data_IF_805445365200
#
_entry.id   IF_805445365200
#
_cell.length_a   1.000
_cell.length_b   1.000
_cell.length_c   1.000
_cell.angle_alpha   90.00
_cell.angle_beta   90.00
_cell.angle_gamma   90.00
#
_symmetry.space_group_name_H-M   'P 1'
#
loop_
_entity.id
_entity.type
_entity.pdbx_description
1 polymer ?
#
# COMPACT_ATOMS: atom_id res chain seq x y z
N UNK A 1 38.88 -3.28 -31.36
CA UNK A 1 38.05 -2.59 -30.71
C UNK A 1 36.59 -3.31 -31.86
N UNK A 2 35.73 -4.32 -30.40
CA UNK A 2 34.47 -4.98 -31.03
C UNK A 2 33.19 -4.19 -30.93
N UNK A 3 32.64 -3.73 -31.77
CA UNK A 3 31.65 -3.01 -31.97
C UNK A 3 30.36 -3.53 -31.56
N UNK A 4 29.73 -3.43 -30.67
CA UNK A 4 28.37 -4.49 -30.25
C UNK A 4 27.40 -3.37 -30.98
N UNK A 5 26.37 -4.60 -32.06
CA UNK A 5 25.17 -4.23 -33.02
C UNK A 5 24.41 -4.64 -32.34
N UNK A 6 23.93 -3.26 -31.75
CA UNK A 6 22.85 -3.00 -31.18
C UNK A 6 21.95 -2.34 -32.34
N UNK A 7 21.05 -3.00 -33.38
CA UNK A 7 20.22 -2.87 -34.49
C UNK A 7 19.13 -2.19 -34.41
N UNK A 8 18.58 -1.78 -32.53
CA UNK A 8 17.27 -1.33 -32.38
C UNK A 8 17.40 -0.61 -31.45
N UNK A 9 17.54 1.01 -30.99
CA UNK A 9 17.58 1.99 -30.50
C UNK A 9 16.23 1.41 -29.46
N UNK A 10 16.37 0.89 -28.06
CA UNK A 10 15.42 0.52 -27.01
C UNK A 10 14.36 1.84 -27.11
N UNK A 11 13.27 2.04 -26.90
CA UNK A 11 12.11 3.10 -27.31
C UNK A 11 12.56 3.36 -25.42
N UNK A 12 12.45 4.46 -26.06
CA UNK A 12 12.70 6.10 -24.86
C UNK A 12 11.34 5.99 -23.75
N UNK A 13 10.52 5.59 -24.05
CA UNK A 13 9.19 6.02 -22.89
C UNK A 13 7.97 4.70 -23.62
N UNK A 14 7.74 4.16 -22.68
CA UNK A 14 6.06 3.33 -23.33
C UNK A 14 5.17 3.81 -23.67
N UNK A 15 4.47 3.85 -24.64
CA UNK A 15 3.44 4.01 -25.60
C UNK A 15 2.16 4.89 -24.55
N UNK A 16 2.03 4.15 -23.37
CA UNK A 16 0.87 4.86 -22.32
C UNK A 16 -0.26 3.59 -22.53
N UNK A 17 0.09 2.75 -23.46
CA UNK A 17 -0.95 1.64 -23.66
C UNK A 17 -1.58 0.83 -22.54
N UNK A 18 -0.38 0.71 -21.81
CA UNK A 18 -0.78 0.10 -20.17
C UNK A 18 -1.08 0.91 -19.34
N UNK A 19 -1.09 2.14 -19.46
CA UNK A 19 -2.24 3.19 -18.55
C UNK A 19 -3.85 2.86 -18.70
N UNK A 20 -4.07 2.92 -20.28
CA UNK A 20 -5.44 2.73 -20.80
C UNK A 20 -5.39 1.72 -20.53
N UNK A 21 -5.02 0.20 -20.46
CA UNK A 21 -5.54 -1.25 -19.70
C UNK A 21 -5.55 -1.28 -18.06
N UNK A 22 -4.82 -0.38 -17.52
CA UNK A 22 -5.12 0.11 -15.80
C UNK A 22 -5.97 0.85 -15.50
N UNK A 23 -6.51 1.34 -16.30
CA UNK A 23 -7.86 2.21 -16.31
C UNK A 23 -9.03 1.53 -16.59
N UNK A 24 -8.96 0.78 -17.21
CA UNK A 24 -10.25 -0.35 -17.68
C UNK A 24 -10.62 -1.08 -16.39
N UNK A 25 -9.11 -1.30 -15.84
CA UNK A 25 -9.42 -2.21 -14.36
C UNK A 25 -9.89 -1.64 -13.31
N UNK A 26 -9.50 0.13 -13.32
CA UNK A 26 -9.92 0.59 -11.92
C UNK A 26 -11.46 0.58 -12.22
N UNK A 27 -12.13 0.25 -11.11
CA UNK A 27 -13.22 0.56 -11.39
C UNK A 27 -13.90 1.80 -10.73
N UNK A 28 -14.93 2.49 -11.22
CA UNK A 28 -15.69 3.78 -11.40
C UNK A 28 -16.44 3.46 -10.41
N UNK A 29 -16.91 4.84 -9.88
CA UNK A 29 -18.00 5.37 -8.63
C UNK A 29 -19.17 4.41 -9.05
N UNK A 30 -19.48 4.01 -10.30
CA UNK A 30 -21.14 3.31 -10.64
C UNK A 30 -20.66 2.04 -10.08
N UNK A 31 -19.22 1.08 -10.58
CA UNK A 31 -19.33 -0.13 -10.14
C UNK A 31 -19.04 -0.66 -8.48
N UNK A 32 -18.51 0.27 -7.88
CA UNK A 32 -18.48 0.78 -6.31
C UNK A 32 -19.38 0.88 -6.07
N UNK A 33 -20.78 1.57 -6.55
CA UNK A 33 -22.26 1.64 -6.03
C UNK A 33 -22.42 0.34 -6.15
N UNK A 34 -23.02 -0.60 -7.03
CA UNK A 34 -23.02 -1.69 -7.68
C UNK A 34 -22.97 -3.05 -6.73
N UNK A 35 -21.69 -2.46 -6.19
CA UNK A 35 -21.04 -3.78 -5.51
C UNK A 35 -21.30 -3.92 -4.10
N UNK A 36 -21.68 -2.45 -3.89
CA UNK A 36 -22.08 -2.44 -2.44
C UNK A 36 -23.70 -2.89 -2.29
N UNK A 37 -24.21 -2.37 -3.47
CA UNK A 37 -25.52 -2.40 -3.35
C UNK A 37 -25.92 -4.05 -3.19
N UNK A 38 -25.23 -5.00 -4.10
CA UNK A 38 -25.04 -6.24 -4.36
C UNK A 38 -24.81 -7.05 -2.73
N UNK A 39 -23.96 -6.44 -1.70
CA UNK A 39 -23.42 -6.65 -0.79
C UNK A 39 -24.47 -6.83 0.02
N UNK A 40 -25.07 -5.51 0.35
CA UNK A 40 -26.40 -4.62 1.22
C UNK A 40 -27.45 -6.24 0.91
N UNK A 41 -27.88 -6.38 0.24
CA UNK A 41 -28.71 -7.40 -0.45
C UNK A 41 -28.37 -8.61 -0.16
N UNK A 42 -27.23 -9.49 -0.21
CA UNK A 42 -26.47 -10.66 -0.12
C UNK A 42 -26.88 -10.95 1.22
N UNK A 43 -26.44 -9.66 2.35
CA UNK A 43 -26.41 -9.58 3.89
C UNK A 43 -27.60 -9.62 3.86
N UNK A 44 -28.44 -9.05 3.86
CA UNK A 44 -29.98 -8.96 4.30
C UNK A 44 -30.16 -10.80 3.65
N UNK A 45 -30.16 -11.17 2.82
CA UNK A 45 -30.91 -12.42 2.51
C UNK A 45 -30.26 -13.40 3.41
N UNK A 46 -28.75 -13.34 3.78
CA UNK A 46 -28.18 -14.32 4.85
C UNK A 46 -28.96 -14.31 6.31
N UNK A 47 -29.20 -13.03 6.36
CA UNK A 47 -29.65 -12.41 7.94
C UNK A 47 -30.84 -13.09 7.98
N UNK A 48 -31.94 -12.68 6.76
CA UNK A 48 -32.99 -13.26 6.67
C UNK A 48 -33.34 -14.88 6.92
N UNK A 49 -32.06 -15.16 6.34
CA UNK A 49 -32.16 -17.17 6.23
C UNK A 49 -32.14 -17.38 7.60
N UNK A 50 -31.12 -16.45 8.30
CA UNK A 50 -30.84 -17.03 9.91
C UNK A 50 -31.73 -16.62 11.23
N UNK A 51 -32.63 -15.30 10.48
CA UNK A 51 -33.71 -15.07 12.06
C UNK A 51 -34.93 -15.23 11.29
N UNK A 52 -35.00 -14.91 9.92
CA UNK A 52 -36.82 -15.72 9.56
C UNK A 52 -37.67 -16.29 10.40
N UNK A 53 -38.59 -16.01 10.86
CA UNK A 53 -39.98 -17.43 10.80
C UNK A 53 -40.25 -18.27 9.93
N UNK A 54 -40.57 -19.46 9.97
CA UNK A 54 -40.99 -20.29 9.47
C UNK A 54 -42.23 -19.54 8.83
N UNK A 55 -42.24 -19.28 6.83
CA UNK A 55 -43.60 -19.09 6.57
C UNK A 55 -43.54 -17.34 6.36
N UNK A 56 -42.61 -16.95 7.23
CA UNK A 56 -42.70 -14.98 6.96
C UNK A 56 -42.09 -15.02 5.41
N UNK A 57 -42.25 -13.36 5.23
CA UNK A 57 -41.66 -13.61 3.79
C UNK A 57 -40.17 -12.77 3.96
N UNK A 58 -39.80 -12.19 2.84
CA UNK A 58 -38.47 -11.20 3.45
C UNK A 58 -39.25 -9.97 3.35
N UNK A 59 -40.17 -9.30 2.72
CA UNK A 59 -40.45 -7.94 3.39
C UNK A 59 -40.85 -7.57 4.42
N UNK A 60 -41.83 -8.82 4.91
CA UNK A 60 -42.36 -8.58 6.12
C UNK A 60 -41.05 -8.50 7.14
N UNK A 61 -40.41 -9.84 7.01
CA UNK A 61 -38.68 -9.65 7.92
C UNK A 61 -38.08 -8.38 7.96
N UNK A 62 -38.29 -7.65 7.00
CA UNK A 62 -37.54 -6.52 6.87
C UNK A 62 -38.40 -5.42 7.48
N UNK A 63 -39.43 -5.22 7.31
CA UNK A 63 -40.21 -3.98 7.93
C UNK A 63 -40.29 -4.21 9.19
N UNK A 64 -40.30 -6.02 9.83
CA UNK A 64 -40.20 -5.68 10.99
C UNK A 64 -39.14 -5.31 12.21
N UNK A 65 -37.66 -4.97 11.33
CA UNK A 65 -36.45 -5.03 11.73
C UNK A 65 -36.68 -2.92 12.02
N UNK A 66 -35.98 -2.62 13.24
CA UNK A 66 -35.61 -1.29 13.43
C UNK A 66 -34.73 -0.89 12.25
N UNK A 67 -35.17 1.04 12.05
CA UNK A 67 -34.37 1.50 11.19
C UNK A 67 -32.61 1.38 11.07
N UNK A 68 -32.48 1.17 13.01
CA UNK A 68 -30.76 0.90 13.37
C UNK A 68 -30.55 -0.06 12.37
N UNK A 69 -31.12 -1.16 12.27
CA UNK A 69 -30.46 -2.39 11.62
C UNK A 69 -29.72 -1.95 10.57
N UNK A 70 -30.37 -1.01 9.19
CA UNK A 70 -30.16 -0.65 8.04
C UNK A 70 -28.64 0.08 8.23
N UNK A 71 -28.75 0.78 9.41
CA UNK A 71 -27.20 1.78 9.45
C UNK A 71 -26.38 1.35 9.75
N UNK A 72 -26.56 0.04 10.67
CA UNK A 72 -25.53 -0.98 11.63
C UNK A 72 -25.32 -2.22 10.55
N UNK A 73 -25.85 -2.17 9.37
CA UNK A 73 -25.44 -3.35 8.59
C UNK A 73 -24.26 -3.68 8.54
N UNK A 74 -23.35 -4.86 8.98
CA UNK A 74 -21.97 -5.16 8.83
C UNK A 74 -21.97 -5.29 7.81
N UNK A 75 -21.51 -4.31 6.96
CA UNK A 75 -20.54 -4.12 5.64
C UNK A 75 -19.01 -4.90 5.45
N UNK A 76 -18.86 -5.55 4.56
CA UNK A 76 -17.29 -5.93 4.60
C UNK A 76 -16.71 -4.52 3.75
N UNK A 77 -17.52 -4.12 2.95
CA UNK A 77 -16.64 -3.12 2.61
C UNK A 77 -16.41 -1.99 3.65
N UNK A 78 -17.20 -1.99 5.43
CA UNK A 78 -17.07 -0.72 6.24
C UNK A 78 -15.53 -1.25 6.69
N UNK A 79 -14.55 -2.31 6.43
CA UNK A 79 -13.20 -2.01 7.03
C UNK A 79 -12.70 -1.37 5.96
N UNK A 80 -13.30 -0.78 5.02
CA UNK A 80 -12.62 -0.31 3.64
C UNK A 80 -12.27 -2.00 2.83
N UNK A 81 -12.21 -1.61 1.31
CA UNK A 81 -11.67 -2.51 0.48
C UNK A 81 -10.29 -3.31 0.97
N UNK A 82 -10.45 -4.71 0.99
CA UNK A 82 -8.99 -5.58 1.20
C UNK A 82 -7.84 -4.38 1.50
N UNK A 83 -7.39 -3.30 2.59
CA UNK A 83 -6.02 -3.14 2.18
C UNK A 83 -4.61 -4.00 1.82
N UNK A 84 -4.70 -4.52 0.58
CA UNK A 84 -3.32 -5.32 0.53
C UNK A 84 -2.28 -4.70 0.96
N UNK A 85 -1.69 -4.31 1.45
CA UNK A 85 -0.44 -3.62 2.21
C UNK A 85 0.48 -3.95 0.74
N UNK A 86 1.66 -3.16 0.46
CA UNK A 86 2.42 -3.70 -1.01
C UNK A 86 3.37 -4.71 -0.29
N UNK A 87 3.68 -5.11 1.06
CA UNK A 87 4.13 -5.77 1.57
C UNK A 87 3.85 -7.28 1.13
N UNK A 88 2.50 -7.47 1.59
CA UNK A 88 2.21 -8.97 1.28
C UNK A 88 2.47 -9.60 -0.07
N UNK A 89 2.31 -8.59 -0.91
CA UNK A 89 3.08 -8.88 -2.67
C UNK A 89 4.38 -9.36 -2.55
N UNK A 90 5.14 -8.43 -1.32
CA UNK A 90 6.46 -9.07 -1.38
C UNK A 90 6.66 -10.35 -1.63
N UNK A 91 7.51 -10.78 -2.57
CA UNK A 91 7.90 -12.52 -2.95
C UNK A 91 8.97 -12.69 -1.52
N UNK A 92 9.29 -12.02 -0.92
CA UNK A 92 10.15 -11.96 -0.17
C UNK A 92 9.84 -12.56 1.11
N UNK A 93 10.52 -13.97 1.82
CA UNK A 93 10.33 -14.49 3.20
C UNK A 93 10.60 -13.70 4.32
N UNK A 94 11.13 -12.82 4.55
CA UNK A 94 11.41 -12.35 5.37
C UNK A 94 11.34 -10.61 5.50
N UNK A 95 10.80 -9.98 6.36
CA UNK A 95 10.57 -8.81 6.59
C UNK A 95 11.86 -7.79 6.33
N UNK A 96 11.86 -7.12 5.60
CA UNK A 96 13.37 -5.97 5.61
C UNK A 96 13.32 -5.12 6.99
N UNK A 97 14.73 -5.83 7.51
CA UNK A 97 15.28 -5.22 8.71
C UNK A 97 15.23 -3.60 8.91
N UNK A 98 14.70 -3.25 9.29
CA UNK A 98 14.60 -1.30 9.62
C UNK A 98 16.13 -1.03 10.27
N UNK A 99 17.27 -0.43 9.61
CA UNK A 99 17.91 -0.18 9.78
C UNK A 99 17.44 1.32 10.92
N UNK A 100 17.74 0.85 12.15
CA UNK A 100 17.96 2.23 13.11
C UNK A 100 19.04 3.12 13.29
N UNK A 101 18.73 4.52 12.64
CA UNK A 101 19.25 5.45 12.60
C UNK A 101 19.63 6.28 13.76
N UNK A 102 20.92 6.11 14.69
CA UNK A 102 21.40 6.51 15.45
C UNK A 102 21.19 7.80 16.08
N UNK A 103 20.16 9.08 15.96
CA UNK A 103 20.74 10.27 15.68
C UNK A 103 21.28 11.09 16.60
N UNK A 104 21.18 9.98 18.10
CA UNK A 104 21.84 10.85 19.15
C UNK A 104 23.81 10.53 19.67
N UNK A 105 23.78 10.02 18.04
CA UNK A 105 25.24 9.71 18.28
C UNK A 105 26.49 10.24 17.40
N UNK A 106 25.93 11.82 17.23
CA UNK A 106 26.85 12.94 17.01
C UNK A 106 26.74 13.84 17.97
N UNK A 107 27.27 14.05 18.66
CA UNK A 107 27.99 15.18 19.56
C UNK A 107 28.30 16.67 18.90
N UNK A 108 27.43 17.38 18.37
CA UNK A 108 27.39 18.47 17.35
C UNK A 108 28.33 19.52 18.03
N UNK A 109 28.23 19.28 19.42
CA UNK A 109 29.22 20.45 20.16
C UNK A 109 30.71 20.20 20.20
N UNK A 110 31.39 19.03 19.93
CA UNK A 110 32.78 18.70 19.58
C UNK A 110 33.60 18.99 18.72
N UNK A 111 34.62 20.11 18.92
CA UNK A 111 35.52 20.58 18.48
C UNK A 111 36.41 19.61 17.39
N UNK A 112 36.95 20.07 16.41
CA UNK A 112 37.44 18.93 15.71
C UNK A 112 38.91 18.64 16.00
N UNK A 113 38.97 18.64 16.91
CA UNK A 113 40.69 17.74 17.83
C UNK A 113 39.26 16.72 18.72
N UNK A 114 38.34 17.37 19.57
CA UNK A 114 38.03 16.08 20.40
C UNK A 114 37.16 14.99 19.40
N UNK A 115 36.90 14.68 17.97
CA UNK A 115 36.39 13.69 17.56
C UNK A 115 37.32 12.85 17.94
N UNK A 116 36.56 11.13 17.90
CA UNK A 116 37.01 10.27 18.03
C UNK A 116 37.35 9.94 16.28
N UNK A 117 38.72 8.76 16.51
CA UNK A 117 39.24 8.00 15.04
C UNK A 117 37.77 7.26 14.56
N UNK A 118 37.00 6.79 14.93
CA UNK A 118 35.39 6.46 14.18
C UNK A 118 34.30 7.70 13.49
N UNK A 119 34.19 9.15 14.31
CA UNK A 119 33.83 9.90 13.56
C UNK A 119 34.89 10.50 12.79
N UNK A 120 35.48 10.11 12.72
CA UNK A 120 36.91 11.50 11.34
C UNK A 120 36.43 10.34 10.22
N UNK A 121 36.75 8.98 10.60
CA UNK A 121 36.81 8.30 9.50
C UNK A 121 34.80 8.24 8.51
N UNK A 122 33.78 8.07 9.56
CA UNK A 122 32.45 8.75 8.96
C UNK A 122 32.08 9.77 8.19
N UNK A 123 32.64 10.61 8.67
CA UNK A 123 33.38 12.46 8.01
C UNK A 123 33.79 12.07 6.93
N UNK A 124 35.05 11.75 6.72
CA UNK A 124 35.86 11.15 5.67
C UNK A 124 35.10 10.57 4.57
N UNK A 125 34.28 9.18 4.66
CA UNK A 125 33.27 8.80 4.05
C UNK A 125 32.28 10.01 3.13
N UNK A 126 31.40 10.68 4.09
CA UNK A 126 31.07 11.17 3.98
C UNK A 126 31.61 12.43 2.52
N UNK A 127 32.62 13.08 3.11
CA UNK A 127 33.06 13.93 2.09
C UNK A 127 33.74 13.46 0.92
N UNK A 128 34.25 11.90 1.07
CA UNK A 128 34.19 11.11 -0.14
C UNK A 128 32.82 11.27 -1.32
N UNK A 129 31.78 10.96 -0.79
CA UNK A 129 30.64 10.70 -0.73
C UNK A 129 29.90 12.04 -1.57
N UNK A 130 30.42 12.86 -0.99
CA UNK A 130 29.88 14.68 -1.64
C UNK A 130 30.90 14.79 -2.87
N UNK A 131 31.99 14.13 -3.01
CA UNK A 131 33.18 14.45 -4.01
C UNK A 131 34.18 14.88 -4.07
N UNK A 132 34.20 15.80 -2.40
CA UNK A 132 35.62 16.22 -2.14
C UNK A 132 36.76 15.22 -1.50
N UNK A 133 38.12 15.40 -2.27
CA UNK A 133 39.11 14.88 -2.28
C UNK A 133 39.92 15.35 -1.19
N UNK A 134 39.69 14.10 0.11
CA UNK A 134 40.43 14.07 1.37
C UNK A 134 41.33 12.57 0.99
N UNK A 135 42.63 13.39 1.30
CA UNK A 135 43.67 13.00 1.39
C UNK A 135 43.78 12.10 2.72
N UNK A 136 44.74 11.26 3.03
CA UNK A 136 44.65 9.93 4.18
C UNK A 136 45.50 10.88 5.62
#
# INVERSE_FOLDING_TARGET
>A
MKTQNIEKKMPSKGDGSAKKELMKLAKDEADILFDLENEIVEQMKLDYLKQGKPGETFMDWLKSKPESYLRNLPLQMANGGKVVLLSDYLKQKEKPKIKKINLAQGDFEKTVSGLSSADKEVIKDLLRRSGIKVSD
#
